data_IF_743521896470
#
_entry.id   IF_743521896470
#
_cell.length_a   1.000
_cell.length_b   1.000
_cell.length_c   1.000
_cell.angle_alpha   90.00
_cell.angle_beta   90.00
_cell.angle_gamma   90.00
#
_symmetry.space_group_name_H-M   'P 1'
#
loop_
_entity.id
_entity.type
_entity.pdbx_description
1 polymer ?
#
# COMPACT_ATOMS: atom_id res chain seq x y z
N UNK A 1 13.16 -15.18 18.40
CA UNK A 1 12.36 -13.88 18.92
C UNK A 1 11.51 -13.79 18.19
N UNK A 2 10.07 -13.43 18.57
CA UNK A 2 8.54 -12.83 18.06
C UNK A 2 9.29 -11.21 18.12
N UNK A 3 8.90 -11.06 16.93
CA UNK A 3 8.79 -9.30 17.16
C UNK A 3 7.26 -9.23 17.66
N UNK A 4 7.48 -8.63 18.59
CA UNK A 4 6.28 -7.79 19.49
C UNK A 4 6.09 -6.32 18.90
N UNK A 5 5.21 -5.80 18.17
CA UNK A 5 4.64 -4.14 18.41
C UNK A 5 4.40 -3.71 19.34
N UNK A 6 4.95 -3.37 20.33
CA UNK A 6 5.00 -2.69 21.46
C UNK A 6 3.74 -1.39 21.85
N UNK A 7 3.21 -1.15 20.44
CA UNK A 7 2.62 0.26 20.32
C UNK A 7 0.83 -0.47 19.64
N UNK A 8 1.28 -1.59 19.11
CA UNK A 8 0.04 -1.83 18.55
C UNK A 8 -1.26 -0.97 17.37
N UNK A 9 0.60 -0.13 16.81
CA UNK A 9 -0.19 0.65 15.98
C UNK A 9 -0.89 -0.26 14.73
N UNK A 10 -1.78 -0.46 14.45
CA UNK A 10 -2.44 -0.95 13.16
C UNK A 10 -2.45 -0.67 11.31
N UNK A 11 -1.52 -0.50 10.33
CA UNK A 11 -1.77 0.10 9.53
C UNK A 11 -1.68 -1.52 8.57
N UNK A 12 -3.31 -0.97 7.93
CA UNK A 12 -4.14 -2.16 7.15
C UNK A 12 -4.20 -1.66 5.94
N UNK A 13 -4.21 -2.68 4.83
CA UNK A 13 -4.48 -2.52 3.44
C UNK A 13 -6.37 -2.22 3.47
N UNK A 14 -6.90 -1.57 3.05
CA UNK A 14 -8.23 -1.80 2.96
C UNK A 14 -8.17 -2.12 1.88
N UNK A 15 -9.17 -2.78 1.41
CA UNK A 15 -10.18 -2.64 -0.53
C UNK A 15 -11.23 -3.31 -0.44
N UNK A 16 -12.01 -2.26 -1.02
CA UNK A 16 -13.68 -2.62 -1.90
C UNK A 16 -13.56 -2.91 -3.53
N UNK A 17 -14.73 -3.56 -3.80
CA UNK A 17 -14.87 -3.84 -4.81
C UNK A 17 -15.11 -2.28 -6.20
N UNK A 18 -14.42 -1.85 -6.75
CA UNK A 18 -14.59 -0.63 -7.77
C UNK A 18 -15.67 -0.55 -8.40
N UNK A 19 -16.03 0.45 -8.48
CA UNK A 19 -17.33 0.58 -9.14
C UNK A 19 -16.74 1.41 -10.88
N UNK A 20 -16.42 0.39 -12.17
CA UNK A 20 -16.33 1.01 -12.45
C UNK A 20 -15.54 -0.42 -13.90
N UNK A 21 -14.76 0.04 -15.00
CA UNK A 21 -14.63 -0.74 -16.39
C UNK A 21 -13.44 -1.67 -15.78
N UNK A 22 -12.51 -1.73 -14.40
CA UNK A 22 -11.71 -2.62 -14.51
C UNK A 22 -12.03 -3.58 -13.41
N UNK A 23 -12.41 -4.66 -13.20
CA UNK A 23 -11.93 -5.69 -12.33
C UNK A 23 -10.92 -5.62 -11.15
N UNK A 24 -10.77 -4.78 -10.72
CA UNK A 24 -9.92 -4.55 -10.03
C UNK A 24 -10.35 -3.99 -8.54
N UNK A 25 -9.94 -4.37 -7.78
CA UNK A 25 -10.65 -3.61 -5.92
C UNK A 25 -9.78 -2.49 -5.86
N UNK A 26 -10.37 -0.95 -5.60
CA UNK A 26 -9.74 -0.18 -4.92
C UNK A 26 -9.18 0.03 -4.07
N UNK A 27 -7.94 0.43 -3.58
CA UNK A 27 -7.24 -0.02 -2.15
C UNK A 27 -6.92 1.35 -1.47
N UNK A 28 -6.89 1.56 -0.04
CA UNK A 28 -6.54 2.67 0.52
C UNK A 28 -5.90 2.01 1.58
N UNK A 29 -4.77 2.98 2.44
CA UNK A 29 -4.31 2.70 3.69
C UNK A 29 -5.28 3.04 4.92
N UNK A 30 -5.49 2.37 5.96
CA UNK A 30 -5.95 2.86 7.29
C UNK A 30 -4.75 2.64 8.52
N UNK A 31 -4.52 3.41 9.23
CA UNK A 31 -3.86 3.56 10.42
C UNK A 31 -4.68 3.90 11.71
N UNK A 32 -4.18 4.14 12.91
CA UNK A 32 -5.08 4.47 13.94
C UNK A 32 -5.62 5.91 13.75
N UNK A 33 -4.97 6.66 13.27
CA UNK A 33 -5.13 7.98 13.09
C UNK A 33 -5.47 8.88 12.20
N UNK A 34 -5.36 8.02 10.61
CA UNK A 34 -5.90 7.89 9.31
C UNK A 34 -6.11 7.39 8.53
N UNK A 35 -7.28 7.26 7.35
CA UNK A 35 -8.18 6.61 6.32
C UNK A 35 -7.65 7.44 5.01
N UNK A 36 -6.64 7.00 4.30
CA UNK A 36 -6.57 7.84 2.93
C UNK A 36 -6.17 6.85 2.17
N UNK A 37 -6.18 7.35 0.98
CA UNK A 37 -5.71 6.86 0.02
C UNK A 37 -5.81 7.82 -1.45
N UNK A 38 -5.28 7.33 -3.07
CA UNK A 38 -5.36 8.06 -3.92
C UNK A 38 -6.78 8.23 -4.10
N UNK A 39 -7.30 9.13 -4.68
CA UNK A 39 -8.47 9.88 -5.71
C UNK A 39 -8.25 10.73 -6.12
N UNK A 40 -9.25 11.45 -6.44
CA UNK A 40 -9.32 12.42 -7.89
C UNK A 40 -9.20 13.82 -6.36
N UNK A 41 -8.57 14.70 -7.12
CA UNK A 41 -7.96 16.64 -7.28
C UNK A 41 -9.15 16.77 -6.64
N UNK A 42 -9.41 17.10 -5.04
CA UNK A 42 -10.70 17.87 -4.54
C UNK A 42 -11.64 16.63 -4.43
N UNK A 43 -11.37 15.38 -4.43
CA UNK A 43 -12.37 14.49 -4.22
C UNK A 43 -12.50 14.07 -2.67
N UNK A 44 -13.56 13.32 -2.51
CA UNK A 44 -13.64 12.80 -1.62
C UNK A 44 -13.41 11.15 -0.90
N UNK A 45 -12.37 10.68 -2.48
CA UNK A 45 -11.45 9.52 -1.76
C UNK A 45 -12.82 8.42 -2.06
N UNK A 46 -13.90 8.64 -3.16
CA UNK A 46 -14.48 7.78 -3.78
C UNK A 46 -14.20 7.49 -5.59
N UNK A 47 -13.13 6.92 -5.47
CA UNK A 47 -12.92 5.94 -6.37
C UNK A 47 -14.69 5.26 -6.77
N UNK A 48 -14.72 5.86 -8.77
CA UNK A 48 -15.93 5.66 -9.61
C UNK A 48 -17.07 6.73 -9.22
N UNK A 49 -17.00 6.97 -8.73
CA UNK A 49 -18.38 8.41 -8.32
C UNK A 49 -18.01 9.67 -9.36
N UNK A 50 -16.82 10.29 -9.52
CA UNK A 50 -16.80 11.25 -10.80
C UNK A 50 -14.99 10.90 -10.85
N UNK A 51 -14.69 11.82 -11.49
CA UNK A 51 -13.33 12.29 -12.35
C UNK A 51 -11.99 12.04 -11.55
N UNK A 52 -10.80 10.93 -11.99
CA UNK A 52 -10.34 10.60 -10.83
C UNK A 52 -9.44 9.55 -11.42
N UNK A 53 -10.49 8.53 -12.21
CA UNK A 53 -10.52 7.08 -12.66
C UNK A 53 -10.36 6.85 -14.12
N UNK A 54 -9.51 8.12 -14.97
CA UNK A 54 -9.44 7.98 -16.60
C UNK A 54 -7.91 8.29 -16.55
N UNK A 55 -7.50 7.49 -17.28
CA UNK A 55 -6.28 7.12 -18.02
C UNK A 55 -5.61 9.10 -18.55
N UNK A 56 -4.52 9.38 -17.15
CA UNK A 56 -4.18 11.04 -17.92
C UNK A 56 -5.24 12.13 -16.53
N UNK A 57 -5.71 11.59 -15.98
CA UNK A 57 -6.36 12.26 -14.47
C UNK A 57 -5.92 12.60 -13.29
N UNK A 58 -5.38 14.10 -13.13
CA UNK A 58 -4.87 14.26 -12.06
C UNK A 58 -5.51 13.82 -10.51
N UNK A 59 -4.78 13.51 -9.54
CA UNK A 59 -4.64 12.57 -8.69
C UNK A 59 -3.83 13.12 -7.56
N UNK A 60 -4.41 13.05 -6.19
CA UNK A 60 -4.04 13.21 -5.16
C UNK A 60 -4.36 12.00 -3.98
N UNK A 61 -3.31 12.15 -2.94
CA UNK A 61 -4.06 11.49 -1.36
C UNK A 61 -5.35 12.29 -0.99
N UNK A 62 -6.49 11.40 -0.75
CA UNK A 62 -7.72 11.91 -0.14
C UNK A 62 -8.24 10.78 0.83
N UNK A 63 -8.89 11.84 1.64
CA UNK A 63 -9.76 11.19 2.84
C UNK A 63 -10.49 10.14 2.15
N UNK A 64 -10.48 9.04 3.00
CA UNK A 64 -11.35 7.74 3.14
C UNK A 64 -12.04 7.54 4.47
N UNK A 65 -12.15 8.02 5.24
CA UNK A 65 -12.86 8.32 6.72
C UNK A 65 -14.04 6.92 7.09
N UNK A 66 -13.85 6.37 7.29
CA UNK A 66 -15.26 5.52 7.45
C UNK A 66 -15.65 4.39 6.34
N UNK A 67 -14.88 4.31 5.41
CA UNK A 67 -14.97 3.95 4.19
C UNK A 67 -14.71 2.01 4.44
N UNK A 68 -13.95 1.72 5.32
CA UNK A 68 -13.47 0.39 5.80
C UNK A 68 -15.22 -0.49 6.61
N UNK A 69 -15.71 0.36 6.81
CA UNK A 69 -17.21 0.10 7.58
C UNK A 69 -17.85 -0.23 6.75
N UNK A 70 -17.76 0.76 5.22
CA UNK A 70 -18.80 0.44 3.98
C UNK A 70 -19.01 -1.18 3.87
N UNK A 71 -20.09 -1.43 2.93
CA UNK A 71 -20.65 -2.40 2.44
C UNK A 71 -19.32 -3.33 1.10
N UNK A 72 -18.66 -4.21 1.12
CA UNK A 72 -17.81 -4.80 0.64
C UNK A 72 -16.60 -4.58 0.72
N UNK A 73 -16.04 -3.62 1.99
CA UNK A 73 -14.76 -3.23 2.47
C UNK A 73 -14.42 -4.35 3.00
N UNK A 74 -12.87 -4.56 3.08
CA UNK A 74 -12.19 -5.71 3.65
C UNK A 74 -11.02 -4.88 4.23
N UNK A 75 -10.46 -5.09 5.14
CA UNK A 75 -8.91 -4.82 5.63
C UNK A 75 -8.07 -5.68 6.23
N UNK A 76 -6.92 -5.76 5.97
CA UNK A 76 -5.86 -6.72 6.70
C UNK A 76 -4.48 -5.81 6.52
N UNK A 77 -4.06 -6.71 7.94
CA UNK A 77 -3.07 -5.66 8.73
C UNK A 77 -1.90 -5.87 8.09
N UNK A 78 -0.72 -5.02 7.88
CA UNK A 78 0.28 -5.10 7.16
C UNK A 78 1.28 -5.01 8.43
N UNK A 79 2.20 -6.33 8.88
CA UNK A 79 3.09 -6.73 9.78
C UNK A 79 4.49 -5.81 9.18
N UNK A 80 4.73 -4.96 10.27
CA UNK A 80 6.56 -4.39 10.13
C UNK A 80 6.62 -3.38 9.45
N UNK A 81 5.96 -2.53 9.35
CA UNK A 81 5.42 -1.23 9.19
C UNK A 81 5.33 -0.05 10.06
N UNK A 82 6.07 0.74 9.83
CA UNK A 82 6.15 2.19 10.59
C UNK A 82 4.99 3.05 10.47
N UNK A 83 3.86 3.18 11.23
CA UNK A 83 2.64 3.69 11.12
C UNK A 83 3.10 4.90 11.16
N UNK A 84 3.94 6.15 11.51
CA UNK A 84 4.21 7.31 11.16
C UNK A 84 5.10 7.69 9.90
N UNK A 85 5.56 7.20 9.45
CA UNK A 85 6.02 7.20 8.01
C UNK A 85 4.50 6.63 6.66
N UNK A 86 3.59 5.68 7.36
CA UNK A 86 3.03 6.16 6.67
C UNK A 86 2.39 6.67 6.76
N UNK A 87 1.51 7.62 7.65
CA UNK A 87 0.85 8.74 7.59
C UNK A 87 1.67 10.09 7.01
N UNK A 88 2.92 10.24 7.48
CA UNK A 88 3.54 11.33 7.11
C UNK A 88 2.84 11.42 5.22
N UNK A 89 3.05 10.00 4.76
CA UNK A 89 2.83 9.88 3.33
C UNK A 89 1.10 9.74 2.74
N UNK A 90 0.52 9.82 3.94
CA UNK A 90 -1.28 10.07 3.79
C UNK A 90 -1.55 11.28 4.13
N UNK A 91 -0.77 12.42 3.33
CA UNK A 91 -1.18 13.92 4.17
C UNK A 91 -1.66 14.19 2.50
N UNK A 92 -3.40 14.46 3.05
CA UNK A 92 -4.17 14.90 2.11
C UNK A 92 -3.71 16.21 1.44
N UNK A 93 -4.50 16.17 0.08
CA UNK A 93 -4.40 16.84 -1.01
C UNK A 93 -2.67 16.92 -1.53
N UNK A 94 -1.94 16.02 -1.14
CA UNK A 94 -0.51 15.46 -1.58
C UNK A 94 -1.04 14.96 -3.32
N UNK A 95 -0.44 16.15 -3.97
CA UNK A 95 -0.48 15.49 -5.45
C UNK A 95 -0.05 14.05 -5.91
N UNK A 96 -0.02 13.40 -6.48
CA UNK A 96 0.08 12.33 -6.69
C UNK A 96 0.48 12.00 -8.04
N UNK A 97 0.19 12.93 -9.05
CA UNK A 97 0.56 12.62 -10.43
C UNK A 97 -0.73 12.58 -11.55
N UNK A 98 -0.27 11.48 -12.45
CA UNK A 98 -1.70 11.60 -13.43
C UNK A 98 -1.91 10.29 -13.12
N UNK A 99 -3.12 9.93 -13.10
CA UNK A 99 -3.48 8.13 -12.97
C UNK A 99 -3.31 7.80 -14.22
N UNK A 100 -2.66 6.61 -14.28
CA UNK A 100 -2.34 5.36 -15.48
C UNK A 100 -1.91 4.17 -14.64
N UNK A 101 -1.62 2.74 -15.66
CA UNK A 101 -0.96 1.77 -15.38
C UNK A 101 0.28 1.46 -14.26
N UNK A 102 0.54 2.77 -14.00
CA UNK A 102 1.83 2.21 -12.93
C UNK A 102 1.40 3.55 -11.73
N UNK A 103 0.48 3.73 -11.74
CA UNK A 103 0.32 5.29 -11.28
C UNK A 103 -1.31 5.16 -11.07
N UNK A 104 -1.45 3.97 -10.14
CA UNK A 104 -3.24 3.64 -9.69
C UNK A 104 -2.80 3.54 -8.02
N UNK A 105 -4.48 3.39 -7.02
CA UNK A 105 -4.45 3.54 -5.85
C UNK A 105 -3.74 1.56 -5.09
N UNK A 106 -3.53 0.73 -6.17
CA UNK A 106 -2.65 -0.57 -5.73
C UNK A 106 -1.50 -0.16 -5.51
N UNK A 107 -0.59 0.68 -6.66
CA UNK A 107 0.73 0.81 -6.92
C UNK A 107 0.82 1.90 -5.52
N UNK A 108 0.21 3.01 -5.37
CA UNK A 108 0.16 3.82 -4.48
C UNK A 108 0.15 2.98 -3.28
N UNK A 109 -0.89 2.62 -2.91
CA UNK A 109 -0.43 1.54 -1.16
C UNK A 109 0.36 0.88 -1.25
N UNK A 110 1.13 0.08 -1.96
CA UNK A 110 2.17 -0.46 -2.36
C UNK A 110 3.35 0.42 -1.92
N UNK A 111 3.42 1.56 -2.97
CA UNK A 111 4.65 2.64 -2.40
C UNK A 111 4.84 2.47 -1.27
N UNK A 112 3.84 3.06 -0.64
CA UNK A 112 3.51 3.56 0.65
C UNK A 112 3.93 2.68 1.63
N UNK A 113 3.24 1.08 1.42
CA UNK A 113 4.32 0.21 2.26
C UNK A 113 5.69 -0.28 2.11
N UNK A 114 6.31 -0.26 1.12
CA UNK A 114 7.50 -0.26 1.06
C UNK A 114 8.29 0.95 1.67
N UNK A 115 8.03 1.75 1.27
CA UNK A 115 8.70 2.55 1.35
C UNK A 115 8.70 2.99 2.92
N UNK A 116 8.04 2.83 4.12
CA UNK A 116 7.63 2.59 5.19
C UNK A 116 7.87 1.19 6.02
N UNK A 117 8.34 0.27 5.35
CA UNK A 117 9.26 -0.57 5.85
C UNK A 117 9.81 -0.23 7.09
N UNK A 118 9.77 -0.96 8.28
CA UNK A 118 10.66 -1.38 9.44
C UNK A 118 12.13 -1.76 9.05
N UNK A 119 13.24 -0.89 10.04
CA UNK A 119 14.36 -1.77 10.04
C UNK A 119 14.42 -3.03 9.81
N UNK A 120 13.89 -3.20 10.87
CA UNK A 120 13.41 -4.85 10.98
C UNK A 120 13.47 -5.75 9.97
N UNK A 121 12.16 -5.07 9.66
CA UNK A 121 11.81 -6.28 8.37
C UNK A 121 13.00 -5.73 7.21
N UNK A 122 13.67 -4.67 7.06
CA UNK A 122 15.00 -4.84 5.66
C UNK A 122 16.00 -5.28 6.35
N UNK A 123 16.56 -6.03 7.40
CA UNK A 123 17.16 -6.88 7.83
C UNK A 123 17.11 -8.04 7.54
N UNK A 124 15.89 -8.21 7.95
CA UNK A 124 15.37 -9.53 7.79
C UNK A 124 14.93 -10.22 5.82
N UNK A 125 14.76 -9.16 5.50
CA UNK A 125 14.86 -9.71 4.08
C UNK A 125 16.16 -9.52 3.01
N UNK A 126 17.65 -8.43 3.75
CA UNK A 126 18.33 -8.63 3.29
C UNK A 126 19.02 -9.95 3.18
N UNK A 127 18.51 -10.93 4.66
CA UNK A 127 18.96 -12.09 5.04
C UNK A 127 18.13 -12.79 3.70
N UNK A 128 16.77 -13.07 4.06
CA UNK A 128 16.08 -14.10 2.78
C UNK A 128 16.91 -13.78 1.20
N UNK A 129 17.20 -12.81 0.89
CA UNK A 129 18.13 -12.45 -0.34
C UNK A 129 19.44 -13.49 -0.30
N UNK A 130 20.09 -12.79 0.78
CA UNK A 130 21.83 -13.79 0.89
C UNK A 130 21.30 -15.06 0.95
N UNK A 131 20.04 -15.76 1.59
CA UNK A 131 20.17 -17.33 1.34
C UNK A 131 19.69 -17.42 0.01
N UNK A 132 18.77 -16.76 -0.37
CA UNK A 132 18.05 -16.87 -2.07
C UNK A 132 19.36 -17.30 -2.62
N UNK A 133 20.30 -16.40 -2.88
CA UNK A 133 21.29 -15.99 -3.55
C UNK A 133 22.41 -17.45 -3.16
N UNK A 134 22.88 -17.81 -2.41
CA UNK A 134 23.57 -18.59 -1.70
C UNK A 134 22.85 -20.14 -1.91
N UNK A 135 21.76 -20.12 -2.33
CA UNK A 135 21.13 -21.58 -2.66
C UNK A 135 21.22 -21.65 -3.85
N UNK A 136 21.38 -20.43 -5.10
CA UNK A 136 21.31 -20.95 -6.15
C UNK A 136 22.56 -21.22 -6.48
N UNK A 137 23.90 -20.44 -6.11
CA UNK A 137 24.93 -20.46 -6.36
C UNK A 137 25.05 -22.15 -6.14
N UNK A 138 25.01 -22.51 -4.77
CA UNK A 138 24.78 -23.98 -4.67
C UNK A 138 24.41 -24.89 -5.51
N UNK A 139 23.14 -24.52 -5.93
CA UNK A 139 22.52 -25.36 -6.89
C UNK A 139 23.04 -24.92 -8.62
N UNK A 140 23.92 -24.06 -8.67
CA UNK A 140 24.67 -24.32 -10.06
C UNK A 140 25.84 -24.69 -10.29
N UNK A 141 27.03 -24.20 -8.42
CA UNK A 141 27.71 -25.59 -8.79
C UNK A 141 27.88 -27.06 -8.79
N UNK A 142 26.77 -27.45 -8.10
CA UNK A 142 26.26 -29.02 -8.59
C UNK A 142 25.27 -29.28 -9.30
N UNK A 143 25.30 -28.63 -10.59
CA UNK A 143 25.47 -28.49 -11.61
C UNK A 143 26.52 -29.00 -12.69
N UNK A 144 27.57 -28.08 -12.66
CA UNK A 144 28.70 -27.91 -13.07
C UNK A 144 29.76 -28.85 -12.56
N UNK A 145 29.24 -30.06 -11.56
CA UNK A 145 30.09 -31.57 -11.73
C UNK A 145 29.21 -32.51 -12.54
#
# INVERSE_FOLDING_TARGET
MRYSDPLGLKVQICSQPAFGFMPIDHQWLRTDTREAGMGPVGGDGNAGNQSGDMPGDHVEVTAHTGRNSQKGASCEVVDDVDEDRVNERLQIGRGLGRWGPTNQCQSFVSSVIDSSRTESWRQQEARRIQERTRRIIESLNQLNL
#
